data_IF_795966347278
#
_entry.id   IF_795966347278
#
_cell.length_a   1.000
_cell.length_b   1.000
_cell.length_c   1.000
_cell.angle_alpha   90.00
_cell.angle_beta   90.00
_cell.angle_gamma   90.00
#
_symmetry.space_group_name_H-M   'P 1'
#
loop_
_entity.id
_entity.type
_entity.pdbx_description
1 polymer ?
#
# COMPACT_ATOMS: atom_id res chain seq x y z
N UNK A 1 -19.63 19.19 16.58
CA UNK A 1 -19.54 18.81 15.55
C UNK A 1 -18.24 19.49 14.71
N UNK A 2 -18.06 21.10 15.64
CA UNK A 2 -17.03 22.03 14.51
C UNK A 2 -15.69 21.16 14.60
N UNK A 3 -15.45 20.33 16.11
CA UNK A 3 -13.90 19.80 16.20
C UNK A 3 -14.02 18.88 15.04
N UNK A 4 -14.35 17.93 15.14
CA UNK A 4 -14.50 16.39 14.44
C UNK A 4 -13.76 16.99 12.54
N UNK A 5 -15.00 18.02 12.32
CA UNK A 5 -14.60 18.82 10.42
C UNK A 5 -13.32 18.86 10.88
N UNK A 6 -12.88 20.13 11.92
CA UNK A 6 -11.45 20.29 12.00
C UNK A 6 -10.25 19.18 11.95
N UNK A 7 -10.32 18.32 12.29
CA UNK A 7 -9.75 17.34 12.56
C UNK A 7 -9.72 16.63 11.30
N UNK A 8 -11.00 16.39 10.69
CA UNK A 8 -10.68 15.73 9.35
C UNK A 8 -10.16 16.45 8.40
N UNK A 9 -10.19 17.95 7.87
CA UNK A 9 -10.19 18.93 7.40
C UNK A 9 -8.17 18.96 7.53
N UNK A 10 -7.51 18.38 9.07
CA UNK A 10 -6.46 18.41 9.17
C UNK A 10 -5.24 16.81 8.96
N UNK A 11 -6.35 16.17 8.76
CA UNK A 11 -6.03 14.41 8.93
C UNK A 11 -4.70 14.36 8.24
N UNK A 12 -4.47 15.52 6.91
CA UNK A 12 -3.61 14.86 6.08
C UNK A 12 -1.78 15.61 6.63
N UNK A 13 -1.09 14.78 6.93
CA UNK A 13 0.88 15.91 7.40
C UNK A 13 1.01 16.32 6.20
N UNK A 14 1.66 17.61 6.10
CA UNK A 14 2.37 18.27 5.13
C UNK A 14 3.31 17.05 4.17
N UNK A 15 4.22 16.09 4.79
CA UNK A 15 4.96 15.58 4.31
C UNK A 15 3.91 14.39 3.06
N UNK A 16 2.46 14.28 3.05
CA UNK A 16 2.25 13.37 2.38
C UNK A 16 1.30 14.27 1.67
N UNK A 17 0.69 15.36 1.55
CA UNK A 17 0.19 16.13 0.56
C UNK A 17 1.45 16.35 -0.72
N UNK A 18 2.49 16.31 -0.76
CA UNK A 18 3.36 16.19 -1.80
C UNK A 18 3.10 14.69 -2.54
N UNK A 19 2.29 13.93 -2.34
CA UNK A 19 1.93 12.33 -2.38
C UNK A 19 0.54 13.11 -3.00
N UNK A 20 -0.54 13.39 -2.05
CA UNK A 20 -1.66 13.81 -2.82
C UNK A 20 -1.55 14.51 -4.05
N UNK A 21 -0.63 15.23 -4.81
CA UNK A 21 -0.55 16.24 -5.86
C UNK A 21 0.14 15.18 -7.09
N UNK A 22 0.47 14.19 -6.67
CA UNK A 22 1.32 13.68 -7.89
C UNK A 22 0.31 12.94 -8.68
N UNK A 23 0.08 12.88 -9.78
CA UNK A 23 -0.40 12.25 -11.19
C UNK A 23 -0.23 10.28 -11.17
N UNK A 24 -1.29 9.46 -11.20
CA UNK A 24 -0.53 8.34 -11.60
C UNK A 24 0.09 8.16 -13.26
N UNK A 25 1.35 7.61 -13.39
CA UNK A 25 1.68 7.95 -14.62
C UNK A 25 2.06 6.45 -14.91
N UNK A 26 2.47 5.86 -16.76
CA UNK A 26 2.74 4.94 -16.69
C UNK A 26 4.33 3.81 -15.73
N UNK A 27 4.99 5.15 -14.95
CA UNK A 27 5.47 4.44 -14.03
C UNK A 27 5.44 4.34 -12.34
N UNK A 28 3.94 4.31 -12.40
CA UNK A 28 3.76 4.17 -11.06
C UNK A 28 3.12 2.54 -11.29
N UNK A 29 2.72 2.02 -12.62
CA UNK A 29 2.79 0.74 -12.56
C UNK A 29 3.93 -0.21 -13.03
N UNK A 30 5.20 0.14 -13.69
CA UNK A 30 6.40 -0.09 -13.71
C UNK A 30 7.19 -0.65 -12.43
N UNK A 31 6.87 0.14 -11.60
CA UNK A 31 6.47 -0.13 -10.09
C UNK A 31 6.33 -1.66 -9.33
N UNK A 32 5.14 -1.26 -10.04
CA UNK A 32 3.99 -2.63 -9.23
C UNK A 32 4.37 -3.69 -10.15
N UNK A 33 4.56 -3.31 -11.41
CA UNK A 33 4.78 -4.99 -12.31
C UNK A 33 6.16 -5.44 -11.78
N UNK A 34 7.23 -5.11 -11.26
CA UNK A 34 8.47 -5.14 -10.90
C UNK A 34 8.08 -6.19 -9.16
N UNK A 35 7.40 -5.17 -8.64
CA UNK A 35 7.06 -6.02 -7.63
C UNK A 35 6.37 -7.43 -7.32
N UNK A 36 5.09 -7.67 -8.18
CA UNK A 36 4.25 -8.60 -8.51
C UNK A 36 5.59 -9.73 -9.63
N UNK A 37 5.80 -9.34 -10.62
CA UNK A 37 6.62 -10.23 -11.40
C UNK A 37 7.98 -10.57 -10.15
N UNK A 38 8.42 -9.87 -9.12
CA UNK A 38 9.92 -10.68 -8.30
C UNK A 38 9.00 -11.64 -7.34
N UNK A 39 7.47 -11.61 -6.71
CA UNK A 39 7.13 -12.61 -6.14
C UNK A 39 6.45 -13.36 -7.04
N UNK A 40 5.87 -13.20 -8.13
CA UNK A 40 5.47 -14.54 -9.29
C UNK A 40 7.14 -15.13 -9.18
N UNK A 41 8.19 -14.57 -9.79
CA UNK A 41 9.24 -15.63 -10.15
C UNK A 41 9.96 -16.18 -9.05
N UNK A 42 9.18 -15.74 -7.27
CA UNK A 42 9.61 -16.27 -6.27
C UNK A 42 8.92 -17.89 -5.96
N UNK A 43 7.67 -17.27 -5.96
CA UNK A 43 6.64 -18.63 -6.06
C UNK A 43 7.28 -19.94 -7.34
N UNK A 44 7.48 -19.28 -8.29
CA UNK A 44 7.88 -20.37 -8.97
C UNK A 44 9.11 -21.45 -8.45
N UNK A 45 9.59 -20.57 -8.00
CA UNK A 45 11.44 -20.76 -7.43
C UNK A 45 10.73 -22.03 -6.54
N UNK A 46 9.73 -21.44 -5.65
CA UNK A 46 9.18 -22.17 -4.77
C UNK A 46 8.65 -23.31 -5.49
N UNK A 47 7.75 -23.79 -6.70
CA UNK A 47 7.00 -24.85 -7.37
C UNK A 47 8.03 -25.94 -7.84
N UNK A 48 9.24 -24.62 -8.63
CA UNK A 48 9.93 -25.79 -9.50
C UNK A 48 11.12 -25.73 -8.86
N UNK A 49 11.90 -25.30 -8.29
CA UNK A 49 13.13 -25.68 -7.32
C UNK A 49 12.98 -26.16 -5.80
N UNK A 50 11.92 -26.11 -4.91
CA UNK A 50 11.86 -26.81 -3.99
C UNK A 50 12.17 -28.22 -4.09
N UNK A 51 12.58 -28.19 -2.86
CA UNK A 51 13.25 -29.35 -2.20
C UNK A 51 11.99 -30.34 -2.56
N UNK A 52 12.33 -31.17 -3.53
CA UNK A 52 11.57 -32.36 -3.92
C UNK A 52 10.88 -33.25 -2.89
N UNK A 53 11.75 -33.80 -2.07
CA UNK A 53 11.29 -34.36 -1.05
C UNK A 53 10.44 -33.54 0.26
N UNK A 54 10.20 -32.57 -0.04
CA UNK A 54 9.43 -31.66 1.25
C UNK A 54 8.43 -31.20 0.37
N UNK A 55 8.51 -31.20 -0.89
CA UNK A 55 6.84 -30.79 -2.03
C UNK A 55 6.42 -32.44 -2.10
N UNK A 56 6.54 -33.63 -2.36
CA UNK A 56 5.88 -34.92 -2.06
C UNK A 56 5.77 -34.95 -1.37
N UNK A 57 5.46 -34.11 0.08
CA UNK A 57 4.96 -34.40 1.26
C UNK A 57 3.35 -33.59 1.44
N UNK A 58 3.56 -32.67 0.97
CA UNK A 58 2.29 -31.73 0.57
C UNK A 58 1.12 -32.21 0.27
N UNK A 59 0.05 -32.01 0.72
CA UNK A 59 -1.18 -32.84 0.41
C UNK A 59 -2.15 -31.77 -0.65
N UNK A 60 -3.21 -32.36 -1.17
CA UNK A 60 -3.55 -31.87 -2.24
C UNK A 60 -4.27 -30.37 -2.25
N UNK A 61 -4.36 -30.36 -0.84
CA UNK A 61 -4.79 -28.51 -0.71
C UNK A 61 -4.01 -27.62 -0.26
N UNK A 62 -2.50 -28.13 0.32
CA UNK A 62 -1.42 -26.81 0.23
C UNK A 62 -1.27 -26.92 -1.63
N UNK A 63 -1.56 -27.82 -2.32
CA UNK A 63 -1.16 -27.23 -4.40
C UNK A 63 -2.06 -26.78 -4.38
N UNK A 64 -3.68 -26.55 -3.98
CA UNK A 64 -4.72 -25.92 -4.75
C UNK A 64 -4.77 -24.24 -3.75
N UNK A 65 -4.01 -24.22 -2.71
CA UNK A 65 -3.88 -22.95 -2.28
C UNK A 65 -2.42 -22.09 -2.59
N UNK A 66 -1.63 -23.03 -3.49
CA UNK A 66 -0.50 -22.50 -3.99
C UNK A 66 -0.83 -21.60 -5.22
N UNK A 67 -1.76 -22.77 -5.92
CA UNK A 67 -2.15 -22.09 -7.61
C UNK A 67 -3.04 -21.06 -7.37
N UNK A 68 -3.90 -20.99 -6.14
CA UNK A 68 -5.14 -19.87 -6.08
C UNK A 68 -3.68 -18.73 -5.84
N UNK A 69 -2.89 -18.52 -4.86
CA UNK A 69 -1.71 -17.55 -4.55
C UNK A 69 -1.42 -16.60 -6.08
N UNK A 70 -0.80 -17.86 -6.88
CA UNK A 70 -0.32 -17.82 -8.16
C UNK A 70 -1.28 -16.94 -9.18
N UNK A 71 -2.11 -17.63 -9.47
CA UNK A 71 -3.28 -17.54 -10.24
C UNK A 71 -3.26 -15.84 -9.81
N UNK A 72 -3.64 -15.49 -8.40
CA UNK A 72 -3.71 -13.91 -8.18
C UNK A 72 -2.52 -13.21 -8.61
N UNK A 73 -1.27 -13.37 -8.18
CA UNK A 73 -0.16 -12.92 -8.42
C UNK A 73 -0.05 -12.71 -9.79
N UNK A 74 -0.22 -13.64 -10.27
CA UNK A 74 -0.01 -13.60 -12.35
C UNK A 74 -0.74 -13.13 -12.86
N UNK A 75 -2.09 -12.74 -12.44
CA UNK A 75 -3.18 -11.84 -12.72
C UNK A 75 -2.72 -10.84 -12.65
N UNK A 76 -2.01 -10.18 -11.49
CA UNK A 76 -1.97 -8.79 -11.13
C UNK A 76 -0.56 -8.20 -11.99
N UNK A 77 0.28 -9.30 -12.23
CA UNK A 77 1.63 -8.44 -13.38
C UNK A 77 0.37 -8.76 -14.27
N UNK A 78 -0.06 -9.20 -14.91
CA UNK A 78 -0.85 -9.60 -16.42
C UNK A 78 -1.56 -7.61 -16.57
N UNK A 79 -2.46 -7.48 -15.24
CA UNK A 79 -3.52 -6.46 -15.25
C UNK A 79 -2.51 -5.14 -15.14
N UNK A 80 -0.84 -5.07 -14.41
CA UNK A 80 -0.70 -4.22 -14.35
C UNK A 80 0.14 -3.71 -15.59
N UNK A 81 0.70 -4.63 -16.44
CA UNK A 81 1.49 -4.81 -17.59
C UNK A 81 0.18 -3.99 -18.66
N UNK A 82 -0.80 -4.12 -18.39
CA UNK A 82 -1.94 -4.23 -19.39
C UNK A 82 -2.26 -2.25 -19.24
N UNK A 83 -2.22 -2.06 -17.82
CA UNK A 83 -2.46 -0.73 -17.14
C UNK A 83 -1.40 0.19 -17.54
N UNK A 84 0.16 -0.45 -17.39
CA UNK A 84 1.02 -0.01 -17.64
C UNK A 84 0.92 0.87 -19.36
N UNK A 85 0.36 -0.33 -20.40
CA UNK A 85 0.13 0.10 -21.61
C UNK A 85 -0.91 0.90 -21.91
N UNK A 86 -2.04 0.79 -21.16
CA UNK A 86 -3.08 1.55 -21.03
C UNK A 86 -2.83 2.94 -21.13
N UNK A 87 -2.61 3.43 -20.39
CA UNK A 87 -1.94 4.76 -19.84
C UNK A 87 -1.02 5.66 -20.78
N UNK A 88 0.31 4.58 -21.49
CA UNK A 88 1.06 4.87 -22.13
C UNK A 88 0.15 5.55 -23.48
N UNK A 89 -0.82 5.11 -23.90
CA UNK A 89 -1.87 5.25 -25.44
C UNK A 89 -2.65 6.14 -25.32
N UNK A 90 -3.11 5.91 -23.28
CA UNK A 90 -4.74 6.84 -23.42
C UNK A 90 -4.25 8.15 -22.14
N UNK A 91 -3.65 9.13 -22.26
CA UNK A 91 -3.91 9.69 -21.03
C UNK A 91 -4.82 10.63 -20.59
N UNK A 92 -6.33 9.68 -20.55
CA UNK A 92 -7.29 10.41 -20.11
C UNK A 92 -7.77 10.48 -18.78
N UNK A 93 -8.50 11.59 -18.50
CA UNK A 93 -8.94 11.52 -16.72
C UNK A 93 -9.72 10.69 -16.30
N UNK A 94 -10.38 9.77 -17.32
CA UNK A 94 -11.07 8.63 -17.00
C UNK A 94 -10.48 7.54 -16.86
N UNK A 95 -9.46 7.25 -17.90
CA UNK A 95 -7.99 6.70 -17.33
C UNK A 95 -7.26 5.97 -16.30
N UNK A 96 -6.82 7.47 -16.28
CA UNK A 96 -6.53 7.60 -14.75
C UNK A 96 -7.00 7.39 -13.37
N UNK A 97 -8.24 7.54 -13.39
CA UNK A 97 -9.07 7.61 -12.36
C UNK A 97 -9.46 5.81 -12.24
N UNK A 98 -9.90 5.22 -13.00
CA UNK A 98 -9.61 3.56 -13.09
C UNK A 98 -8.45 2.65 -12.45
N UNK A 99 -7.32 3.42 -13.25
CA UNK A 99 -5.84 3.09 -13.47
C UNK A 99 -5.57 3.27 -12.16
N UNK A 100 -5.61 4.21 -11.16
CA UNK A 100 -5.29 4.83 -9.90
C UNK A 100 -5.89 3.97 -8.81
N UNK A 101 -7.49 3.41 -9.16
CA UNK A 101 -7.93 2.36 -7.75
C UNK A 101 -7.31 1.39 -8.10
N UNK A 102 -7.24 0.77 -9.63
CA UNK A 102 -6.37 -0.74 -9.65
C UNK A 102 -5.03 -0.45 -8.82
N UNK A 103 -4.41 0.13 -9.01
CA UNK A 103 -2.95 0.17 -8.42
C UNK A 103 -3.06 0.03 -6.50
N UNK A 104 -3.88 0.74 -6.33
CA UNK A 104 -4.05 0.82 -4.88
C UNK A 104 -4.85 0.01 -4.55
N UNK A 105 -5.78 -0.84 -4.74
CA UNK A 105 -5.97 -2.47 -4.67
C UNK A 105 -5.30 -3.61 -4.87
N UNK A 106 -4.99 -3.45 -6.18
CA UNK A 106 -3.97 -4.49 -6.06
C UNK A 106 -2.35 -4.60 -5.96
N UNK A 107 -1.67 -3.10 -6.25
CA UNK A 107 -0.63 -3.41 -5.54
C UNK A 107 -0.67 -2.77 -3.96
N UNK A 108 -1.36 -2.45 -3.59
CA UNK A 108 -1.35 -1.65 -1.92
C UNK A 108 -2.03 -2.89 -0.76
N UNK A 109 -3.07 -3.60 -1.52
CA UNK A 109 -4.18 -4.49 -0.62
C UNK A 109 -3.58 -6.05 -1.18
N UNK A 110 -3.99 -6.13 -2.44
CA UNK A 110 -4.13 -8.15 -2.60
C UNK A 110 -2.77 -8.23 -2.76
N UNK A 111 -1.75 -8.01 -3.67
CA UNK A 111 -0.58 -8.06 -3.34
C UNK A 111 0.53 -8.46 -2.46
N UNK A 112 -0.01 -7.76 -0.97
CA UNK A 112 1.26 -7.54 0.35
C UNK A 112 0.10 -8.74 0.96
N UNK A 113 -1.15 -8.72 0.81
CA UNK A 113 -1.43 -9.81 1.25
C UNK A 113 -1.19 -11.55 0.97
N UNK A 114 -1.19 -11.58 -0.29
CA UNK A 114 -0.68 -12.37 -1.43
C UNK A 114 0.82 -13.05 -0.58
N UNK A 115 1.65 -12.09 -0.19
CA UNK A 115 3.08 -12.67 0.43
C UNK A 115 3.06 -13.24 1.65
N UNK A 116 2.23 -12.27 2.83
CA UNK A 116 1.54 -13.15 3.45
C UNK A 116 1.35 -14.62 3.90
N UNK A 117 0.23 -14.92 2.52
CA UNK A 117 -0.60 -15.94 2.56
C UNK A 117 0.51 -17.42 2.03
N UNK A 118 1.38 -16.84 0.98
CA UNK A 118 2.53 -17.76 0.80
C UNK A 118 3.27 -18.14 2.53
N UNK A 119 3.63 -17.41 3.21
CA UNK A 119 4.31 -17.88 4.51
C UNK A 119 3.16 -18.60 5.22
N UNK A 120 1.92 -18.36 5.23
CA UNK A 120 1.00 -19.04 5.42
C UNK A 120 0.79 -20.46 5.09
N UNK A 121 1.31 -20.83 4.06
CA UNK A 121 1.35 -22.14 3.52
C UNK A 121 2.22 -22.97 4.31
N UNK A 122 2.91 -22.64 4.76
CA UNK A 122 3.69 -23.12 6.52
C UNK A 122 3.12 -23.48 7.54
N UNK A 123 2.04 -23.09 7.82
CA UNK A 123 0.77 -23.58 8.62
C UNK A 123 0.25 -24.92 8.42
N UNK A 124 0.29 -25.62 9.06
CA UNK A 124 -0.86 -27.14 9.23
C UNK A 124 -2.23 -26.32 9.00
N UNK A 125 -2.79 -25.33 8.84
CA UNK A 125 -4.27 -24.74 8.90
C UNK A 125 -3.84 -23.43 7.93
N UNK A 126 -3.66 -23.64 6.82
CA UNK A 126 -3.14 -22.31 6.19
C UNK A 126 -4.10 -21.36 6.37
N UNK A 127 -4.95 -21.05 5.85
CA UNK A 127 -6.47 -20.35 5.50
C UNK A 127 -6.92 -20.03 7.19
N UNK A 128 -6.77 -20.52 8.16
CA UNK A 128 -6.85 -20.36 9.60
C UNK A 128 -5.69 -19.27 9.85
N UNK A 129 -4.50 -19.65 9.52
CA UNK A 129 -3.31 -18.28 9.63
C UNK A 129 -3.26 -17.77 9.17
N UNK A 130 -3.37 -17.56 7.53
CA UNK A 130 -4.14 -16.55 6.52
C UNK A 130 -5.23 -15.64 7.06
N UNK A 131 -6.21 -15.96 7.75
CA UNK A 131 -7.29 -15.37 8.24
C UNK A 131 -6.75 -14.12 9.95
N UNK A 132 -6.34 -14.89 10.67
CA UNK A 132 -5.53 -14.22 12.00
C UNK A 132 -4.35 -13.69 11.48
N UNK A 133 -3.34 -13.97 10.81
CA UNK A 133 -2.18 -12.72 10.11
C UNK A 133 -3.00 -11.43 9.42
N UNK A 134 -4.40 -11.96 8.59
CA UNK A 134 -4.89 -10.84 8.11
C UNK A 134 -5.23 -10.13 9.07
N UNK A 135 -6.37 -10.51 10.22
CA UNK A 135 -6.71 -9.71 11.25
C UNK A 135 -5.48 -8.96 12.11
N UNK A 136 -4.35 -9.49 12.29
CA UNK A 136 -3.73 -8.62 12.91
C UNK A 136 -3.17 -7.83 12.29
N UNK A 137 -3.16 -7.79 10.54
CA UNK A 137 -2.52 -6.51 9.96
C UNK A 137 -3.41 -5.20 9.82
N UNK A 138 -4.87 -5.77 10.00
CA UNK A 138 -5.81 -5.19 9.98
C UNK A 138 -6.11 -3.97 11.04
N UNK A 139 -6.35 -4.94 12.29
CA UNK A 139 -6.02 -4.15 13.98
C UNK A 139 -4.90 -3.17 14.16
N UNK A 140 -3.58 -3.70 13.54
CA UNK A 140 -2.35 -2.84 13.54
C UNK A 140 -2.62 -1.20 12.51
N UNK A 141 -3.30 -1.55 11.55
CA UNK A 141 -3.33 -0.49 10.69
C UNK A 141 -4.60 0.52 11.42
N UNK A 142 -5.38 -0.44 11.79
CA UNK A 142 -6.84 0.94 12.79
C UNK A 142 -5.98 1.31 13.53
N UNK A 143 -5.55 0.85 14.21
CA UNK A 143 -4.97 1.00 15.54
C UNK A 143 -4.02 2.30 15.24
N UNK A 144 -2.51 2.24 14.40
CA UNK A 144 -2.04 2.89 14.20
C UNK A 144 -2.72 4.76 13.53
N UNK A 145 -3.60 4.84 12.70
CA UNK A 145 -4.58 5.73 12.29
C UNK A 145 -5.27 5.93 13.47
N UNK A 146 -5.78 5.28 14.57
CA UNK A 146 -6.11 6.16 15.54
C UNK A 146 -5.17 7.10 16.35
N UNK A 147 -4.06 6.37 16.69
CA UNK A 147 -2.97 7.03 17.51
C UNK A 147 -2.47 8.12 16.50
N UNK A 148 -2.39 8.11 15.15
CA UNK A 148 -2.65 9.19 14.30
C UNK A 148 -4.01 10.57 14.61
N UNK A 149 -5.36 10.15 14.20
CA UNK A 149 -6.26 11.06 15.10
C UNK A 149 -6.14 11.66 16.16
N UNK A 150 -5.86 10.79 17.17
CA UNK A 150 -5.19 10.86 18.12
C UNK A 150 -4.40 12.73 18.42
N UNK A 151 -3.09 12.31 17.38
CA UNK A 151 -2.12 13.34 17.65
C UNK A 151 -3.14 14.29 16.81
N UNK A 152 -3.55 14.80 15.47
CA UNK A 152 -4.32 15.51 14.77
C UNK A 152 -5.34 16.12 15.92
N UNK A 153 -6.11 15.42 16.70
CA UNK A 153 -6.77 16.17 17.79
C UNK A 153 -6.17 16.85 18.69
N UNK A 154 -5.17 16.55 19.06
CA UNK A 154 -4.58 17.05 19.72
C UNK A 154 -3.40 18.54 19.34
N UNK A 155 -3.15 18.60 18.45
CA UNK A 155 -2.82 19.80 17.34
C UNK A 155 -4.18 21.10 17.43
N UNK A 156 -5.02 20.09 16.77
CA UNK A 156 -6.27 21.17 16.64
C UNK A 156 -7.06 21.50 17.64
N UNK A 157 -6.71 20.84 19.16
CA UNK A 157 -7.00 21.36 20.31
C UNK A 157 -6.40 22.88 20.94
N UNK A 158 -4.71 22.11 20.53
CA UNK A 158 -3.39 23.38 20.91
C UNK A 158 -3.43 24.42 19.74
N UNK A 159 -4.19 24.35 18.55
CA UNK A 159 -4.25 25.38 17.88
C UNK A 159 -3.17 25.22 17.37
N UNK A 160 -1.86 24.46 17.35
CA UNK A 160 -0.93 24.27 16.64
C UNK A 160 -0.83 23.05 15.77
N UNK A 161 -0.61 23.17 14.41
CA UNK A 161 -0.93 22.00 13.74
C UNK A 161 0.48 21.57 13.13
N UNK A 162 1.91 22.45 13.63
CA UNK A 162 2.93 21.81 13.32
C UNK A 162 2.87 20.66 14.34
N UNK A 163 2.21 21.07 15.19
CA UNK A 163 2.57 19.26 16.31
C UNK A 163 2.57 17.98 15.50
N UNK A 164 0.81 17.66 14.77
CA UNK A 164 0.93 16.97 13.86
C UNK A 164 1.85 16.26 13.02
N UNK A 165 2.54 17.45 12.22
CA UNK A 165 2.94 16.90 11.05
C UNK A 165 5.05 17.15 12.19
N UNK A 166 4.88 16.99 13.23
CA UNK A 166 6.03 16.78 13.97
C UNK A 166 6.37 15.17 14.39
N UNK A 167 5.11 14.81 15.31
CA UNK A 167 4.81 13.43 15.43
C UNK A 167 4.23 12.78 14.92
N UNK A 168 3.68 12.88 13.45
CA UNK A 168 2.93 12.06 12.51
C UNK A 168 3.75 10.66 12.48
N UNK A 169 4.79 10.87 12.06
CA UNK A 169 5.70 9.17 12.02
C UNK A 169 5.80 8.43 13.38
N UNK A 170 5.61 9.28 14.54
CA UNK A 170 6.40 8.30 15.94
C UNK A 170 5.50 7.36 15.78
N UNK A 171 3.99 7.13 15.94
CA UNK A 171 3.65 5.79 16.17
C UNK A 171 4.21 4.59 15.24
N UNK A 172 3.85 5.30 13.71
CA UNK A 172 4.63 4.22 12.53
C UNK A 172 5.84 3.64 12.47
N UNK A 173 6.83 4.49 13.06
CA UNK A 173 8.38 4.26 13.12
C UNK A 173 8.37 3.28 14.52
N UNK A 174 7.67 3.92 15.38
CA UNK A 174 7.73 2.80 16.58
C UNK A 174 7.39 1.76 16.66
N UNK A 175 6.21 1.18 16.02
CA UNK A 175 5.60 -0.11 15.76
C UNK A 175 6.53 -0.77 14.17
N UNK A 176 7.24 -0.16 13.61
CA UNK A 176 7.97 -0.81 12.30
C UNK A 176 9.16 -1.10 13.45
N UNK A 177 10.01 -0.22 14.44
CA UNK A 177 11.41 -0.74 15.03
C UNK A 177 11.11 -1.81 15.81
N UNK A 178 9.38 -1.67 16.30
CA UNK A 178 9.73 -3.12 17.11
C UNK A 178 9.29 -4.55 16.52
N UNK A 179 8.46 -4.55 15.32
CA UNK A 179 8.18 -5.55 14.30
C UNK A 179 9.87 -5.92 14.33
N UNK A 180 10.77 -4.95 13.34
CA UNK A 180 12.31 -5.59 13.02
C UNK A 180 13.00 -6.27 14.30
N UNK A 181 12.73 -4.97 15.47
CA UNK A 181 13.46 -6.28 16.60
C UNK A 181 12.68 -7.48 17.04
N UNK A 182 11.18 -7.63 17.20
CA UNK A 182 10.58 -9.06 16.51
C UNK A 182 11.11 -9.72 15.88
N UNK A 183 11.20 -9.39 14.41
CA UNK A 183 11.49 -10.52 13.28
C UNK A 183 13.51 -10.85 14.06
N UNK A 184 14.22 -9.78 14.32
CA UNK A 184 15.63 -10.18 15.01
C UNK A 184 15.29 -11.22 16.28
N UNK A 185 14.47 -11.11 17.21
CA UNK A 185 14.38 -12.10 18.55
C UNK A 185 14.01 -13.21 17.62
N UNK A 186 13.18 -13.58 16.78
CA UNK A 186 12.76 -14.52 16.39
C UNK A 186 13.29 -15.53 15.31
N UNK A 187 14.49 -14.88 15.01
CA UNK A 187 16.02 -15.73 14.29
C UNK A 187 17.41 -16.33 15.10
N UNK A 188 16.69 -15.43 16.61
CA UNK A 188 18.25 -15.83 17.42
C UNK A 188 17.36 -17.15 18.42
N UNK A 189 16.22 -17.27 19.02
CA UNK A 189 16.27 -18.25 19.20
C UNK A 189 15.50 -19.52 18.60
N UNK A 190 15.73 -20.57 18.99
CA UNK A 190 15.02 -21.69 18.37
C UNK A 190 13.78 -22.02 19.08
N UNK A 191 12.95 -20.92 19.06
CA UNK A 191 11.55 -21.11 19.22
C UNK A 191 10.62 -22.60 18.89
N UNK A 192 10.34 -23.33 19.41
CA UNK A 192 9.07 -24.32 18.09
C UNK A 192 8.12 -23.73 18.09
N UNK A 193 8.18 -22.28 17.77
CA UNK A 193 7.29 -21.63 17.63
C UNK A 193 7.51 -20.51 16.47
N UNK A 194 8.49 -20.64 15.71
CA UNK A 194 8.93 -19.61 15.33
C UNK A 194 8.36 -19.32 13.63
N UNK A 195 7.94 -20.20 13.18
CA UNK A 195 6.67 -19.65 12.00
C UNK A 195 5.75 -18.91 12.48
N UNK A 196 4.90 -19.33 13.62
CA UNK A 196 4.08 -18.60 14.01
C UNK A 196 4.35 -16.82 14.50
N UNK A 197 5.63 -16.84 15.30
CA UNK A 197 6.01 -15.77 15.51
C UNK A 197 6.43 -14.77 14.13
N UNK A 198 7.29 -15.84 13.21
CA UNK A 198 7.91 -14.77 11.70
C UNK A 198 6.14 -14.35 10.96
N UNK A 199 5.13 -15.11 11.20
CA UNK A 199 3.85 -14.80 10.14
C UNK A 199 3.12 -13.59 11.21
N UNK A 200 3.14 -13.36 12.28
CA UNK A 200 2.85 -12.56 13.43
C UNK A 200 3.72 -11.59 12.96
N UNK A 201 5.05 -11.23 13.15
CA UNK A 201 5.75 -9.98 13.08
C UNK A 201 5.51 -9.69 11.32
N UNK A 202 5.43 -10.52 10.60
CA UNK A 202 5.10 -9.88 8.89
C UNK A 202 3.81 -9.10 8.93
N UNK A 203 2.84 -9.58 9.79
CA UNK A 203 1.65 -9.47 9.81
C UNK A 203 1.38 -7.88 10.38
N UNK A 204 2.14 -7.50 11.35
CA UNK A 204 2.40 -6.40 12.18
C UNK A 204 2.53 -5.55 10.90
N UNK A 205 4.21 -5.82 10.15
CA UNK A 205 4.77 -4.89 9.15
C UNK A 205 3.87 -4.56 7.78
N UNK A 206 2.74 -5.74 7.37
CA UNK A 206 2.09 -5.20 6.96
C UNK A 206 0.58 -4.20 6.93
N UNK A 207 0.17 -4.29 8.33
CA UNK A 207 -0.84 -3.19 9.10
C UNK A 207 0.11 -2.19 9.03
N UNK A 208 1.66 -1.77 9.02
CA UNK A 208 2.18 0.00 8.63
C UNK A 208 1.73 -0.14 7.73
N UNK A 209 1.89 -0.61 6.34
CA UNK A 209 1.58 -0.40 4.88
C UNK A 209 0.55 -0.29 4.57
N UNK A 210 -0.14 -0.67 5.62
CA UNK A 210 -2.05 -0.58 5.19
C UNK A 210 -2.07 0.75 5.34
N UNK A 211 -1.89 1.14 6.62
CA UNK A 211 -1.81 2.56 7.35
C UNK A 211 -0.98 3.58 6.66
N UNK A 212 -0.07 3.65 6.06
CA UNK A 212 0.68 4.17 5.06
C UNK A 212 0.27 4.46 3.65
N UNK A 213 -0.54 3.56 3.36
CA UNK A 213 -1.83 3.31 2.20
C UNK A 213 -2.76 4.71 2.22
N UNK A 214 -3.48 4.26 3.48
CA UNK A 214 -4.71 5.08 3.82
C UNK A 214 -4.02 6.65 3.41
N UNK A 215 -3.01 7.38 4.27
CA UNK A 215 -2.45 8.13 4.04
C UNK A 215 -2.19 8.94 2.20
N UNK A 216 -1.98 7.83 1.35
CA UNK A 216 -2.67 8.05 -0.21
C UNK A 216 -3.69 7.93 -0.91
N UNK A 217 -4.48 7.80 -0.09
CA UNK A 217 -6.13 7.31 -0.31
C UNK A 217 -6.81 8.61 -0.98
N UNK A 218 -6.49 9.97 -0.47
CA UNK A 218 -7.13 11.11 -0.74
C UNK A 218 -6.45 11.35 -1.81
N UNK A 219 -4.81 11.02 -2.43
CA UNK A 219 -4.90 10.85 -3.81
C UNK A 219 -5.54 10.26 -4.55
N UNK A 220 -6.35 9.05 -4.42
CA UNK A 220 -7.09 8.52 -5.52
C UNK A 220 -8.71 9.17 -5.44
N UNK A 221 -8.86 9.97 -4.09
CA UNK A 221 -10.18 10.26 -4.26
C UNK A 221 -10.15 11.61 -4.68
N UNK A 222 -9.15 12.22 -5.32
CA UNK A 222 -8.02 13.66 -5.90
C UNK A 222 -9.03 13.30 -7.37
N UNK A 223 -8.94 12.08 -7.69
CA UNK A 223 -9.86 11.90 -9.44
C UNK A 223 -11.01 12.05 -9.37
N UNK A 224 -11.56 11.33 -8.13
CA UNK A 224 -13.07 11.83 -8.13
C UNK A 224 -14.17 12.81 -7.38
N UNK A 225 -12.85 14.38 -7.30
CA UNK A 225 -13.24 15.63 -7.03
C UNK A 225 -13.29 15.81 -8.41
N UNK A 226 -14.05 16.58 -9.12
CA UNK A 226 -14.10 17.61 -10.09
C UNK A 226 -13.31 18.33 -10.16
N UNK A 227 -12.66 18.77 -11.89
CA UNK A 227 -11.49 19.00 -11.77
C UNK A 227 -11.33 20.31 -10.78
N UNK A 228 -10.15 20.46 -10.13
CA UNK A 228 -9.69 22.16 -9.48
C UNK A 228 -9.26 22.24 -10.89
N UNK A 229 -10.24 23.60 -11.45
CA UNK A 229 -9.34 24.46 -12.60
C UNK A 229 -8.08 24.54 -12.15
N UNK A 230 -7.09 24.06 -12.29
CA UNK A 230 -5.79 24.38 -12.86
C UNK A 230 -6.05 25.68 -13.79
N UNK A 231 -6.09 27.33 -13.53
CA UNK A 231 -5.77 27.96 -14.06
C UNK A 231 -4.24 27.56 -14.58
N UNK A 232 -4.04 26.81 -15.54
CA UNK A 232 -2.85 27.17 -17.00
C UNK A 232 -3.10 28.61 -17.09
N UNK A 233 -2.42 29.08 -16.33
CA UNK A 233 -1.90 30.50 -16.74
C UNK A 233 -0.78 29.81 -18.31
N UNK A 234 -1.60 29.81 -19.44
CA UNK A 234 -0.71 29.75 -20.43
C UNK A 234 -0.35 31.26 -20.64
N UNK A 235 1.57 30.39 -20.46
CA UNK A 235 2.52 31.73 -20.65
C UNK A 235 2.43 32.98 -22.46
N UNK A 236 1.23 31.82 -23.25
CA UNK A 236 1.32 32.28 -24.20
C UNK A 236 -0.16 33.42 -24.36
N UNK A 237 -1.18 33.18 -23.18
CA UNK A 237 -2.28 34.45 -23.26
C UNK A 237 -1.43 35.66 -22.74
N UNK A 238 -0.53 35.82 -21.75
CA UNK A 238 0.41 36.98 -21.59
C UNK A 238 1.38 37.37 -22.65
N UNK A 239 1.72 37.04 -23.60
CA UNK A 239 2.79 37.24 -25.27
C UNK A 239 1.68 38.18 -25.91
N UNK A 240 0.47 36.96 -26.24
CA UNK A 240 -0.77 38.05 -26.95
C UNK A 240 -1.41 38.94 -27.08
N UNK A 241 -1.60 39.59 -25.26
CA UNK A 241 -1.71 40.79 -24.31
C UNK A 241 -0.69 42.04 -24.43
N UNK A 242 0.77 41.19 -24.75
CA UNK A 242 1.42 42.54 -25.17
C UNK A 242 1.65 42.73 -26.58
N UNK A 243 1.15 42.04 -27.38
CA UNK A 243 1.50 42.04 -28.80
C UNK A 243 0.52 43.05 -29.06
N UNK A 244 -1.15 43.15 -28.59
CA UNK A 244 -1.83 43.76 -28.41
C UNK A 244 -1.94 45.42 -27.77
N UNK A 245 -0.91 45.63 -27.35
CA UNK A 245 -0.69 46.65 -26.53
C UNK A 245 0.52 47.67 -27.98
N UNK A 246 0.65 47.14 -28.40
CA UNK A 246 2.26 47.59 -29.52
C UNK A 246 0.84 47.73 -30.81
N UNK A 247 0.21 49.11 -30.75
CA UNK A 247 -0.57 49.55 -32.29
C UNK A 247 -0.77 50.99 -31.66
#
# INVERSE_FOLDING_TARGET
MVQIKAVLRNFLPKKYEIAFNRRTTPDSFKSAVKFNATIAIFLLVIQFLGAPNILSQKDSSWWEYLYIIEGIIFGSVIFDGFFWLLLRHKDSLGVQRFTAVTVFALGGFISPAMVIATFCLISPTPWNAFLVAMGISLFTAIFLLMCHLWIVAYAVKKQNIALRDQYADVPVNTVSIAAIIGLLITSFFKIEYIMPALTAVLSVILGVVYCLLFFQYPRILRYWKSPIKQEFSSSYKNGMSKIKKIK
#
